data_IF_623652831483
#
_entry.id   IF_623652831483
#
_cell.length_a   1.000
_cell.length_b   1.000
_cell.length_c   1.000
_cell.angle_alpha   90.00
_cell.angle_beta   90.00
_cell.angle_gamma   90.00
#
_symmetry.space_group_name_H-M   'P 1'
#
loop_
_entity.id
_entity.type
_entity.pdbx_description
1 polymer ?
#
# COMPACT_ATOMS: atom_id res chain seq x y z
N UNK A 1 -13.01 47.26 0.99
CA UNK A 1 -13.26 46.52 2.16
C UNK A 1 -13.90 45.17 1.70
N UNK A 2 -15.33 45.39 1.42
CA UNK A 2 -16.65 44.14 1.03
C UNK A 2 -15.83 43.61 0.16
N UNK A 3 -15.14 43.30 -1.10
CA UNK A 3 -14.29 42.54 -1.62
C UNK A 3 -12.99 41.90 -1.48
N UNK A 4 -12.49 42.81 -0.65
CA UNK A 4 -11.43 42.06 0.16
C UNK A 4 -11.73 40.83 1.04
N UNK A 5 -13.20 41.34 2.17
CA UNK A 5 -13.65 40.20 2.74
C UNK A 5 -13.86 39.32 2.20
N UNK A 6 -14.83 39.72 0.84
CA UNK A 6 -15.29 38.38 0.27
C UNK A 6 -14.26 37.18 -0.72
N UNK A 7 -13.33 37.98 -0.85
CA UNK A 7 -11.82 37.55 -1.28
C UNK A 7 -11.33 35.95 -0.42
N UNK A 8 -11.00 37.26 0.60
CA UNK A 8 -10.78 35.93 1.91
C UNK A 8 -11.61 34.80 2.32
N UNK A 9 -12.84 35.09 2.10
CA UNK A 9 -14.01 34.16 2.36
C UNK A 9 -13.78 33.00 1.38
N UNK A 10 -13.51 33.21 0.41
CA UNK A 10 -13.67 32.22 -1.06
C UNK A 10 -11.84 31.65 -0.75
N UNK A 11 -11.14 32.08 -0.54
CA UNK A 11 -9.77 31.53 -0.66
C UNK A 11 -10.01 30.47 1.31
N UNK A 12 -10.44 30.83 2.53
CA UNK A 12 -11.30 30.31 3.24
C UNK A 12 -11.77 29.12 2.93
N UNK A 13 -13.05 28.94 2.59
CA UNK A 13 -13.89 27.64 1.66
C UNK A 13 -13.00 27.12 0.47
N UNK A 14 -12.26 27.13 0.05
CA UNK A 14 -11.49 26.37 -0.78
C UNK A 14 -10.59 25.67 -0.12
N UNK A 15 -9.48 26.11 1.09
CA UNK A 15 -9.07 25.52 2.11
C UNK A 15 -9.52 24.40 2.33
N UNK A 16 -10.84 24.70 3.25
CA UNK A 16 -11.56 23.77 4.14
C UNK A 16 -12.20 22.71 3.39
N UNK A 17 -12.91 22.81 1.65
CA UNK A 17 -13.23 21.94 0.80
C UNK A 17 -11.88 20.87 0.35
N UNK A 18 -11.07 21.64 -0.35
CA UNK A 18 -9.67 20.63 -0.23
C UNK A 18 -9.08 19.52 0.94
N UNK A 19 -9.61 19.78 2.26
CA UNK A 19 -9.08 19.12 3.51
C UNK A 19 -10.50 18.10 3.47
N UNK A 20 -11.40 18.28 2.83
CA UNK A 20 -12.36 17.14 2.79
C UNK A 20 -12.58 16.20 2.19
N UNK A 21 -12.08 16.82 0.57
CA UNK A 21 -11.93 16.22 -0.92
C UNK A 21 -10.24 16.56 -1.41
N UNK A 22 -9.22 15.11 -0.65
CA UNK A 22 -8.00 15.31 -0.75
C UNK A 22 -7.65 15.24 -2.82
N UNK A 23 -7.41 16.15 -3.21
CA UNK A 23 -6.77 16.09 -4.57
C UNK A 23 -4.84 15.42 -4.73
N UNK A 24 -5.05 14.52 -4.86
CA UNK A 24 -3.52 14.03 -5.77
C UNK A 24 -3.17 13.46 -7.09
N UNK A 25 -2.26 14.06 -7.05
CA UNK A 25 -1.44 13.96 -8.51
C UNK A 25 -1.97 12.46 -9.54
N UNK A 26 -1.67 12.53 -10.97
CA UNK A 26 -1.87 11.61 -11.67
C UNK A 26 -1.48 10.64 -12.12
N UNK A 27 -1.04 9.33 -12.04
CA UNK A 27 -0.16 8.48 -11.94
C UNK A 27 0.81 8.70 -13.17
N UNK A 28 2.09 8.94 -13.28
CA UNK A 28 3.29 8.67 -13.80
C UNK A 28 3.30 7.36 -15.02
N UNK A 29 3.89 7.80 -15.97
CA UNK A 29 3.79 6.94 -17.24
C UNK A 29 4.30 5.48 -17.04
N UNK A 30 3.48 4.21 -16.63
CA UNK A 30 4.02 3.22 -16.44
C UNK A 30 3.32 3.04 -15.15
N UNK A 31 3.10 3.70 -14.23
CA UNK A 31 2.43 3.64 -12.75
C UNK A 31 1.36 3.38 -12.99
N UNK A 32 0.14 2.74 -12.20
CA UNK A 32 -1.06 3.65 -11.46
C UNK A 32 -1.32 3.54 -10.04
N UNK A 33 -2.59 4.45 -9.91
CA UNK A 33 -2.87 4.48 -8.66
C UNK A 33 -3.70 3.22 -7.88
N UNK A 34 -3.65 2.68 -6.87
CA UNK A 34 -4.49 1.92 -6.30
C UNK A 34 -4.58 2.52 -4.59
N UNK A 35 -6.16 2.48 -4.44
CA UNK A 35 -7.05 3.13 -3.64
C UNK A 35 -6.95 2.16 -1.91
N UNK A 36 -6.28 2.12 -1.10
CA UNK A 36 -6.63 0.70 -0.49
C UNK A 36 -7.97 1.23 0.29
N UNK A 37 -8.86 0.86 0.31
CA UNK A 37 -9.88 1.22 0.42
C UNK A 37 -10.34 0.05 1.93
N UNK A 38 -10.14 0.10 3.19
CA UNK A 38 -10.78 -0.84 4.21
C UNK A 38 -12.29 -0.86 4.16
N UNK A 39 -12.64 -1.92 4.66
CA UNK A 39 -13.97 -2.15 5.17
C UNK A 39 -14.66 -1.52 6.21
N UNK A 40 -15.68 -0.96 6.43
CA UNK A 40 -16.05 -0.51 7.82
C UNK A 40 -16.26 -1.49 8.58
N UNK A 41 -15.71 -1.38 9.92
CA UNK A 41 -15.55 -2.17 11.24
C UNK A 41 -15.95 -1.45 12.36
N UNK A 42 -16.35 -2.01 13.13
CA UNK A 42 -16.62 -1.73 14.29
C UNK A 42 -15.42 -1.66 15.50
N UNK A 43 -15.29 -0.96 17.20
CA UNK A 43 -13.79 -1.42 17.23
C UNK A 43 -12.38 -1.49 16.33
N UNK A 44 -12.29 -0.55 15.55
CA UNK A 44 -11.17 -0.25 14.75
C UNK A 44 -9.59 -0.39 15.36
N UNK A 45 -9.32 0.18 16.73
CA UNK A 45 -8.58 -0.20 17.26
C UNK A 45 -7.56 -1.24 17.68
N UNK A 46 -8.87 -2.26 17.73
CA UNK A 46 -8.18 -3.75 17.75
C UNK A 46 -7.96 -4.38 16.56
N UNK A 47 -7.71 -3.87 15.47
CA UNK A 47 -7.02 -4.42 14.22
C UNK A 47 -5.84 -3.44 13.62
N UNK A 48 -5.36 -4.03 12.87
CA UNK A 48 -3.92 -3.75 12.01
C UNK A 48 -4.31 -3.90 10.65
N UNK A 49 -3.76 -3.63 9.83
CA UNK A 49 -3.59 -3.39 8.41
C UNK A 49 -2.49 -4.24 8.22
N UNK A 50 -1.86 -5.15 7.55
CA UNK A 50 -0.80 -6.18 7.13
C UNK A 50 -0.82 -5.34 5.12
N UNK A 51 -0.05 -5.41 4.73
CA UNK A 51 0.29 -4.49 3.15
C UNK A 51 1.23 -5.40 2.56
N UNK A 52 1.29 -5.96 1.29
CA UNK A 52 2.09 -6.48 0.72
C UNK A 52 1.83 -6.11 -0.34
N UNK A 53 3.27 -5.97 -1.56
CA UNK A 53 2.94 -6.00 -3.02
C UNK A 53 3.31 -7.54 -3.72
N UNK A 54 2.79 -7.49 -4.94
CA UNK A 54 2.53 -8.78 -5.53
C UNK A 54 2.94 -8.54 -6.87
N UNK A 55 3.46 -9.42 -7.44
CA UNK A 55 4.27 -9.87 -9.19
C UNK A 55 3.15 -10.79 -9.75
N UNK A 56 2.85 -11.03 -10.69
CA UNK A 56 2.65 -12.17 -11.55
C UNK A 56 3.73 -12.68 -11.94
N UNK A 57 3.93 -13.89 -11.94
CA UNK A 57 5.23 -14.72 -12.83
C UNK A 57 5.40 -15.76 -12.99
N UNK A 58 5.65 -16.18 -14.45
CA UNK A 58 5.73 -17.43 -15.14
C UNK A 58 7.19 -17.88 -14.25
N UNK A 59 6.84 -19.28 -13.11
CA UNK A 59 7.47 -19.80 -12.77
C UNK A 59 7.22 -21.38 -12.92
N UNK A 60 8.47 -22.36 -12.41
CA UNK A 60 8.52 -23.66 -12.82
C UNK A 60 7.49 -24.08 -11.85
N UNK A 61 6.78 -25.49 -11.97
CA UNK A 61 6.04 -26.19 -10.74
C UNK A 61 7.15 -26.75 -9.85
N UNK A 62 7.92 -26.93 -9.69
CA UNK A 62 9.42 -27.53 -9.29
C UNK A 62 9.89 -26.23 -8.51
N UNK A 63 9.48 -24.96 -8.44
CA UNK A 63 10.02 -23.54 -7.93
C UNK A 63 9.29 -23.65 -6.61
N UNK A 64 10.24 -23.66 -5.48
CA UNK A 64 9.35 -23.60 -4.22
C UNK A 64 9.96 -21.89 -3.93
N UNK A 65 8.85 -20.73 -4.48
CA UNK A 65 9.11 -19.02 -4.00
C UNK A 65 8.09 -18.86 -3.12
N UNK A 66 9.00 -18.49 -2.29
CA UNK A 66 7.95 -18.12 -1.27
C UNK A 66 7.51 -16.15 -1.34
N UNK A 67 8.51 -15.28 -1.71
CA UNK A 67 8.40 -14.13 -1.95
C UNK A 67 9.70 -13.69 -2.91
N UNK A 68 9.34 -12.43 -3.18
CA UNK A 68 10.55 -11.25 -4.00
C UNK A 68 10.91 -10.98 -2.60
N UNK A 69 12.86 -10.48 -2.99
CA UNK A 69 13.28 -9.05 -2.12
C UNK A 69 12.37 -7.67 -2.47
N UNK A 70 11.90 -7.06 -1.07
CA UNK A 70 11.61 -6.08 -1.30
C UNK A 70 12.32 -5.40 0.21
N UNK A 71 12.26 -3.94 0.10
CA UNK A 71 13.25 -3.15 0.52
C UNK A 71 12.26 -2.16 1.22
N UNK A 72 10.95 -2.04 2.07
CA UNK A 72 9.92 -0.55 2.34
C UNK A 72 10.47 0.56 2.61
N UNK A 73 12.21 0.67 2.97
CA UNK A 73 12.98 1.97 2.63
C UNK A 73 12.57 2.55 1.31
N UNK A 74 11.99 1.52 -0.05
CA UNK A 74 11.75 2.04 -1.23
C UNK A 74 10.43 3.11 -1.31
N UNK A 75 9.68 2.67 -0.26
CA UNK A 75 8.05 3.52 -0.15
C UNK A 75 8.39 4.91 0.30
N UNK A 76 8.24 6.06 -0.63
CA UNK A 76 7.70 6.98 -0.38
C UNK A 76 6.94 7.41 0.13
N UNK A 77 6.59 8.23 1.46
CA UNK A 77 5.28 8.90 1.94
C UNK A 77 5.36 9.96 1.32
N UNK A 78 4.15 10.72 0.34
CA UNK A 78 4.38 11.93 0.74
C UNK A 78 3.00 12.36 0.81
N UNK A 79 2.31 13.58 0.47
CA UNK A 79 1.68 14.34 0.72
C UNK A 79 0.28 14.95 -0.21
N UNK A 80 -1.02 15.26 -0.45
CA UNK A 80 -1.48 15.78 -1.46
C UNK A 80 -1.38 16.56 -2.34
N UNK A 81 -1.90 17.26 -3.01
CA UNK A 81 -1.51 18.76 -3.48
C UNK A 81 -2.07 19.29 -2.49
N UNK A 82 -0.75 20.53 -2.18
CA UNK A 82 -1.08 21.38 -1.71
C UNK A 82 -2.34 22.36 -1.09
N UNK A 83 -3.33 22.40 -0.45
CA UNK A 83 -3.33 22.19 0.90
C UNK A 83 -3.41 20.89 2.15
N UNK A 84 -3.36 19.91 0.84
CA UNK A 84 -3.75 18.56 1.15
C UNK A 84 -2.82 17.83 2.37
N UNK A 85 -3.21 17.51 3.43
CA UNK A 85 -2.73 16.70 4.62
C UNK A 85 -2.28 15.14 4.70
N UNK A 86 -2.90 14.99 3.24
CA UNK A 86 -3.45 13.03 3.35
C UNK A 86 -2.26 12.99 2.65
N UNK A 87 -1.71 11.60 3.20
CA UNK A 87 -0.60 10.73 2.64
C UNK A 87 -1.01 10.03 1.29
N UNK A 88 -0.40 9.74 0.74
CA UNK A 88 -0.04 8.69 -0.32
C UNK A 88 1.19 8.04 -0.25
N UNK A 89 1.56 7.02 -0.84
CA UNK A 89 2.64 6.60 -0.77
C UNK A 89 2.82 6.17 -2.35
N UNK A 90 4.65 6.30 -2.73
CA UNK A 90 4.91 5.74 -4.15
C UNK A 90 5.64 4.89 -3.94
N UNK A 91 5.78 4.04 -4.65
CA UNK A 91 6.65 2.92 -4.69
C UNK A 91 7.57 3.52 -6.49
N UNK A 92 8.83 3.81 -6.35
CA UNK A 92 9.80 4.12 -7.74
C UNK A 92 9.48 2.80 -8.74
N UNK A 93 9.50 3.44 -9.82
CA UNK A 93 8.98 2.19 -11.16
C UNK A 93 10.32 1.06 -10.93
N UNK A 94 11.61 1.59 -10.92
CA UNK A 94 12.27 0.94 -10.52
C UNK A 94 13.09 0.29 -9.56
N UNK A 95 12.58 -0.74 -8.85
CA UNK A 95 13.25 -1.40 -7.78
C UNK A 95 13.60 -2.64 -8.43
N UNK A 96 14.88 -2.39 -7.00
CA UNK A 96 15.29 -4.31 -7.56
C UNK A 96 14.35 -5.05 -7.03
N UNK A 97 13.91 -6.01 -7.64
CA UNK A 97 13.39 -7.51 -7.56
C UNK A 97 13.97 -8.72 -7.61
N UNK A 98 14.40 -9.39 -6.09
CA UNK A 98 14.85 -10.52 -6.75
C UNK A 98 14.26 -11.36 -5.71
N UNK A 99 14.38 -12.50 -6.63
CA UNK A 99 13.58 -14.04 -5.97
C UNK A 99 14.62 -15.46 -6.01
N UNK A 100 14.84 -15.41 -4.87
CA UNK A 100 15.35 -16.71 -4.82
C UNK A 100 14.25 -18.12 -4.23
N UNK A 101 15.15 -18.61 -5.82
CA UNK A 101 14.04 -20.13 -6.05
C UNK A 101 14.39 -21.18 -5.94
N UNK A 102 14.16 -21.86 -4.77
CA UNK A 102 14.25 -23.77 -4.64
C UNK A 102 13.84 -24.49 -5.31
N UNK A 103 14.54 -25.70 -6.13
CA UNK A 103 14.01 -26.36 -6.82
C UNK A 103 13.86 -27.65 -6.06
N UNK A 104 12.57 -28.60 -6.19
CA UNK A 104 12.28 -29.50 -6.09
C UNK A 104 13.07 -31.00 -6.64
N UNK A 105 13.42 -31.83 -5.43
CA UNK A 105 14.38 -32.89 -6.44
C UNK A 105 13.36 -33.50 -7.34
N UNK A 106 13.60 -34.10 -8.64
CA UNK A 106 13.28 -35.14 -9.37
C UNK A 106 11.55 -34.72 -10.00
N UNK A 107 11.56 -33.04 -10.62
CA UNK A 107 10.46 -32.36 -10.74
C UNK A 107 11.01 -32.00 -12.66
N UNK A 108 10.00 -32.03 -13.31
CA UNK A 108 10.08 -31.73 -14.96
C UNK A 108 9.91 -30.33 -14.68
N UNK A 109 11.47 -29.23 -15.27
CA UNK A 109 11.33 -27.71 -15.01
C UNK A 109 10.92 -27.28 -16.09
N UNK A 110 10.26 -27.97 -17.26
CA UNK A 110 9.91 -27.46 -18.21
C UNK A 110 8.17 -27.06 -18.23
N UNK A 111 7.51 -27.26 -17.26
CA UNK A 111 6.00 -26.92 -17.01
C UNK A 111 6.33 -25.58 -15.99
N UNK A 112 5.52 -24.82 -16.60
CA UNK A 112 5.44 -23.50 -16.01
C UNK A 112 3.86 -23.26 -15.52
N UNK A 113 3.84 -22.66 -14.48
CA UNK A 113 2.39 -21.71 -13.98
C UNK A 113 2.42 -20.57 -13.49
N UNK A 114 1.48 -19.56 -13.83
CA UNK A 114 1.63 -18.35 -13.51
C UNK A 114 1.14 -18.46 -11.68
N UNK A 115 2.40 -17.66 -11.65
CA UNK A 115 1.57 -17.64 -9.91
C UNK A 115 2.28 -16.14 -9.21
N UNK A 116 1.34 -15.47 -8.19
CA UNK A 116 1.16 -14.44 -7.54
C UNK A 116 2.32 -14.60 -6.47
N UNK A 117 3.52 -14.04 -6.31
CA UNK A 117 4.20 -13.72 -5.59
C UNK A 117 4.97 -12.22 -4.60
N UNK A 118 4.43 -12.58 -3.44
CA UNK A 118 4.49 -11.13 -2.48
C UNK A 118 5.73 -10.53 -2.08
N UNK A 119 5.97 -9.67 -1.64
CA UNK A 119 6.68 -8.76 -1.20
C UNK A 119 7.51 -9.30 0.06
N UNK A 120 8.68 -9.67 0.10
CA UNK A 120 9.43 -10.41 1.24
C UNK A 120 8.90 -9.51 3.18
N UNK A 121 9.22 -8.25 2.74
CA UNK A 121 8.64 -7.61 3.52
C UNK A 121 7.53 -6.71 3.33
N UNK A 122 6.58 -6.40 4.66
CA UNK A 122 5.08 -6.01 4.91
C UNK A 122 5.22 -4.91 5.22
N UNK A 123 4.04 -3.95 5.32
CA UNK A 123 4.10 -2.63 6.03
C UNK A 123 3.12 -3.03 6.97
N UNK A 124 2.99 -2.57 7.94
CA UNK A 124 2.46 -2.85 9.49
C UNK A 124 1.42 -1.43 9.88
N UNK A 125 0.53 -0.65 9.72
CA UNK A 125 0.21 -0.28 10.19
C UNK A 125 -1.32 0.09 11.13
N UNK A 126 -1.36 0.96 11.67
CA UNK A 126 -2.79 0.70 12.71
C UNK A 126 -4.08 0.53 11.47
N UNK A 127 -5.23 0.00 12.09
CA UNK A 127 -6.18 -0.07 10.85
C UNK A 127 -7.17 1.57 11.05
N UNK A 128 -7.48 1.93 9.85
CA UNK A 128 -7.74 3.60 9.54
C UNK A 128 -9.33 3.13 8.15
N UNK A 129 -9.94 2.58 8.34
CA UNK A 129 -11.15 2.57 7.22
C UNK A 129 -11.91 3.91 7.39
N UNK A 130 -11.76 4.72 7.64
CA UNK A 130 -12.38 6.54 7.14
C UNK A 130 -12.05 6.96 5.69
N UNK A 131 -10.84 6.29 5.69
CA UNK A 131 -10.07 6.63 4.57
C UNK A 131 -9.89 6.17 3.29
N UNK A 132 -9.25 5.85 2.19
CA UNK A 132 -9.04 5.79 1.24
C UNK A 132 -7.51 5.95 0.89
N UNK A 133 -6.46 5.32 1.37
CA UNK A 133 -4.72 5.22 0.99
C UNK A 133 -4.60 5.08 0.03
N UNK A 134 -3.78 6.40 -0.86
CA UNK A 134 -3.57 5.67 -2.19
C UNK A 134 -2.13 5.46 -2.30
N UNK A 135 -2.08 4.34 -3.36
CA UNK A 135 -0.26 3.63 -3.56
C UNK A 135 -0.25 4.05 -4.93
N UNK A 136 0.88 4.66 -5.66
CA UNK A 136 1.01 4.57 -6.72
C UNK A 136 2.16 3.47 -6.66
N UNK A 137 1.76 2.39 -8.17
CA UNK A 137 2.74 0.99 -7.77
C UNK A 137 2.81 1.03 -9.18
N UNK A 138 3.87 0.31 -9.74
CA UNK A 138 3.81 0.00 -11.34
C UNK A 138 2.63 -1.01 -11.81
N UNK A 139 2.49 -0.65 -13.46
CA UNK A 139 1.31 -1.15 -13.27
C UNK A 139 0.76 -2.44 -12.74
N UNK A 140 2.13 -3.80 -13.16
CA UNK A 140 2.18 -5.15 -13.35
C UNK A 140 2.21 -5.47 -12.24
N UNK A 141 1.99 -4.29 -11.01
CA UNK A 141 2.43 -4.98 -9.35
C UNK A 141 0.92 -4.74 -8.88
N UNK A 142 0.60 -5.45 -7.30
CA UNK A 142 -0.46 -5.36 -7.25
C UNK A 142 -0.37 -5.06 -5.54
N UNK A 143 -1.42 -4.75 -4.96
CA UNK A 143 -1.54 -3.93 -3.46
C UNK A 143 -2.25 -5.47 -3.26
N UNK A 144 -1.41 -5.76 -2.18
CA UNK A 144 -2.68 -7.02 -1.44
C UNK A 144 -2.64 -6.55 0.37
N UNK A 145 -3.44 -6.65 0.89
CA UNK A 145 -3.98 -6.78 2.20
C UNK A 145 -4.57 -7.39 2.78
N UNK A 146 -4.24 -7.93 4.32
CA UNK A 146 -5.28 -8.54 5.56
C UNK A 146 -4.67 -7.90 6.74
N UNK A 147 -6.07 -8.25 7.31
CA UNK A 147 -6.14 -7.60 8.54
C UNK A 147 -6.05 -8.53 9.72
N UNK A 148 -5.64 -8.05 10.89
CA UNK A 148 -4.60 -8.78 11.50
C UNK A 148 -6.00 -8.21 12.87
N UNK A 149 -6.32 -9.00 13.86
CA UNK A 149 -7.16 -8.61 15.24
C UNK A 149 -6.34 -9.33 16.23
N UNK A 150 -6.53 -8.48 17.09
CA UNK A 150 -5.98 -8.65 18.33
C UNK A 150 -7.03 -9.81 19.16
N UNK A 151 -6.96 -10.60 19.46
CA UNK A 151 -8.10 -11.29 20.56
C UNK A 151 -7.38 -12.00 21.58
N UNK A 152 -5.89 -11.17 22.26
CA UNK A 152 -5.38 -11.62 23.24
C UNK A 152 -5.08 -10.68 24.55
N UNK A 153 -5.67 -10.20 26.24
CA UNK A 153 -5.50 -9.64 26.83
C UNK A 153 -4.10 -9.36 26.73
N UNK A 154 -3.53 -8.29 27.38
CA UNK A 154 -2.43 -8.08 27.98
C UNK A 154 -2.13 -8.83 29.08
N UNK A 155 -0.96 -9.37 28.84
CA UNK A 155 0.00 -10.51 29.81
C UNK A 155 1.11 -9.06 30.69
N UNK A 156 1.26 -9.60 31.99
CA UNK A 156 2.79 -8.94 32.38
C UNK A 156 3.66 -10.20 32.03
N UNK A 157 4.67 -9.77 31.51
CA UNK A 157 5.80 -10.46 31.56
C UNK A 157 6.67 -10.75 32.98
N UNK A 158 7.32 -12.26 33.29
CA UNK A 158 7.89 -12.61 34.28
C UNK A 158 9.09 -12.81 33.66
N UNK A 159 9.71 -12.43 34.74
CA UNK A 159 11.25 -12.59 34.53
C UNK A 159 11.84 -14.35 34.67
#
# INVERSE_FOLDING_TARGET
MKSVILFFAILYALNVYSQEKPSYPEPEKGMKRVDLKLPKIENDKEYKVEIRFGIEMNISECSDINDFSFNIKNLEKRYGIPPSRFPYYVLPKEIPTEVLTFYKSNCDKTKTVKKKVLSSQNILQEYNGHIAIPFYIPKDWTLEYRLWKVNSEFKNAEL
#
